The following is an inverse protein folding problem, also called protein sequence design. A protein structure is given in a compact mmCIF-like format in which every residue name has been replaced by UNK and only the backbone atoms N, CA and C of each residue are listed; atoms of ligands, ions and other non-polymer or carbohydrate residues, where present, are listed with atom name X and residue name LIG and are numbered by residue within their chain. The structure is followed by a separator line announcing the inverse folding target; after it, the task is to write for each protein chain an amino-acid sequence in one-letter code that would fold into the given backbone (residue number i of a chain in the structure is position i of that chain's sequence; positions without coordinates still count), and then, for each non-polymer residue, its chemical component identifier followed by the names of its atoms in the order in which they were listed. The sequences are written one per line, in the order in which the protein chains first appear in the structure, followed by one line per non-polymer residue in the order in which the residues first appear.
data_IF_465045660612
#
_entry.id   IF_465045660612
#
_cell.length_a   1.000
_cell.length_b   1.000
_cell.length_c   1.000
_cell.angle_alpha   90.00
_cell.angle_beta   90.00
_cell.angle_gamma   90.00
#
_symmetry.space_group_name_H-M   'P 1'
#
loop_
_entity.id
_entity.type
_entity.pdbx_description
1 polymer ?
#
# COMPACT_ATOMS: atom_id res chain seq x y z
N UNK A 1 28.97 69.60 -19.92
CA UNK A 1 29.67 68.77 -20.52
C UNK A 1 30.21 67.94 -20.15
N UNK A 2 29.25 66.64 -19.56
CA UNK A 2 29.03 65.89 -20.41
C UNK A 2 29.96 64.86 -20.85
N UNK A 3 29.80 63.72 -20.31
CA UNK A 3 29.69 62.40 -21.27
C UNK A 3 29.46 61.04 -20.26
N UNK A 4 28.58 60.77 -20.82
CA UNK A 4 27.41 59.28 -20.89
C UNK A 4 28.25 58.01 -21.03
N UNK A 5 28.41 56.87 -20.07
CA UNK A 5 29.37 56.06 -20.61
C UNK A 5 27.80 54.73 -20.60
N UNK A 6 27.53 54.07 -21.34
CA UNK A 6 26.35 53.28 -21.52
C UNK A 6 27.29 52.18 -21.24
N UNK A 7 26.95 51.28 -19.62
CA UNK A 7 27.31 49.96 -19.53
C UNK A 7 26.41 48.65 -19.94
N UNK A 8 26.74 48.21 -21.53
CA UNK A 8 25.98 47.14 -21.65
C UNK A 8 26.12 45.26 -20.49
N UNK A 9 25.02 45.39 -19.93
CA UNK A 9 24.74 43.92 -19.34
C UNK A 9 24.20 42.67 -20.64
N UNK A 10 25.55 41.90 -20.27
CA UNK A 10 25.86 40.32 -21.46
C UNK A 10 25.02 39.80 -20.51
N UNK A 11 23.64 39.39 -21.25
CA UNK A 11 23.02 38.52 -20.52
C UNK A 11 23.25 37.12 -21.14
N UNK A 12 24.42 36.41 -20.21
CA UNK A 12 24.56 34.73 -20.83
C UNK A 12 23.02 33.98 -21.05
N UNK A 13 23.36 33.52 -21.62
CA UNK A 13 22.31 32.64 -22.39
C UNK A 13 22.75 31.03 -21.77
N UNK A 14 22.20 30.37 -20.94
CA UNK A 14 22.29 28.70 -20.19
C UNK A 14 21.63 28.18 -21.59
N UNK A 15 22.42 28.17 -22.94
CA UNK A 15 21.99 26.82 -23.97
C UNK A 15 23.56 26.99 -24.89
N UNK A 16 23.73 25.58 -24.17
CA UNK A 16 25.12 25.10 -25.07
C UNK A 16 26.36 24.65 -24.32
N UNK A 17 25.83 23.43 -23.99
CA UNK A 17 26.81 22.10 -23.19
C UNK A 17 26.03 21.03 -23.87
N UNK A 18 25.95 20.38 -24.74
CA UNK A 18 25.62 19.06 -25.37
C UNK A 18 25.63 18.65 -26.48
N UNK A 19 27.18 18.60 -27.16
CA UNK A 19 27.56 17.70 -28.21
C UNK A 19 28.77 17.40 -28.03
N UNK A 20 29.18 16.49 -27.86
CA UNK A 20 30.30 15.34 -28.91
C UNK A 20 31.01 14.34 -27.52
N UNK A 21 30.68 13.07 -27.74
CA UNK A 21 31.44 12.07 -27.87
C UNK A 21 30.33 10.96 -28.08
N UNK A 22 30.72 11.04 -30.05
CA UNK A 22 30.07 9.64 -30.44
C UNK A 22 30.91 8.11 -30.37
N UNK A 23 30.50 7.40 -30.27
CA UNK A 23 31.50 6.12 -30.57
C UNK A 23 30.61 4.98 -30.58
N UNK A 24 30.58 4.62 -31.94
CA UNK A 24 29.97 3.26 -32.18
C UNK A 24 30.30 1.82 -31.40
N UNK A 25 29.32 1.49 -31.13
CA UNK A 25 30.23 -0.56 -30.89
C UNK A 25 28.60 -0.89 -31.25
N UNK A 26 27.95 -1.27 -32.39
CA UNK A 26 27.03 -2.19 -33.08
C UNK A 26 27.54 -4.17 -32.69
N UNK A 27 27.08 -3.95 -31.15
CA UNK A 27 27.37 -5.67 -31.04
C UNK A 27 25.76 -6.17 -31.00
N UNK A 28 25.30 -7.17 -31.66
CA UNK A 28 24.27 -7.48 -32.29
C UNK A 28 24.49 -8.81 -31.05
N UNK A 29 23.90 -8.99 -29.61
CA UNK A 29 23.22 -10.57 -29.38
C UNK A 29 21.49 -10.21 -28.81
N UNK A 30 20.97 -11.01 -29.19
CA UNK A 30 19.32 -11.37 -29.20
C UNK A 30 19.46 -12.16 -28.01
N UNK A 31 19.15 -11.49 -26.85
CA UNK A 31 18.50 -12.41 -25.72
C UNK A 31 18.49 -11.87 -24.46
N UNK A 32 18.88 -10.63 -24.70
CA UNK A 32 18.98 -9.84 -23.06
C UNK A 32 17.92 -8.78 -22.59
N UNK A 33 17.15 -8.73 -23.71
CA UNK A 33 16.25 -6.83 -23.81
C UNK A 33 14.74 -7.39 -22.84
N UNK A 34 14.94 -7.97 -21.96
CA UNK A 34 13.41 -8.29 -20.81
C UNK A 34 14.13 -8.54 -19.72
N UNK A 35 15.46 -8.46 -18.99
CA UNK A 35 16.26 -8.25 -17.95
C UNK A 35 16.50 -7.10 -17.38
N UNK A 36 17.10 -6.35 -18.67
CA UNK A 36 17.65 -5.03 -18.89
C UNK A 36 16.76 -3.92 -18.28
N UNK A 37 15.20 -4.44 -18.95
CA UNK A 37 14.01 -3.89 -18.68
C UNK A 37 13.91 -2.79 -17.28
N UNK A 38 13.22 -5.27 -16.47
CA UNK A 38 13.28 -4.77 -14.97
C UNK A 38 13.86 -4.44 -14.23
N UNK A 39 15.76 -4.48 -14.40
CA UNK A 39 16.48 -3.70 -13.94
C UNK A 39 16.42 -2.17 -13.85
N UNK A 40 15.94 -1.65 -14.65
CA UNK A 40 15.80 -0.31 -14.95
C UNK A 40 14.30 0.56 -14.28
N UNK A 41 13.94 -0.47 -14.21
CA UNK A 41 12.50 -0.18 -13.68
C UNK A 41 12.31 -0.25 -12.38
N UNK A 42 13.50 -1.12 -12.15
CA UNK A 42 13.79 -1.06 -10.44
C UNK A 42 14.47 -0.07 -9.83
N UNK A 43 15.40 0.22 -10.26
CA UNK A 43 16.45 1.43 -10.50
C UNK A 43 15.69 2.89 -10.03
N UNK A 44 14.76 3.24 -11.22
CA UNK A 44 13.66 4.18 -11.33
C UNK A 44 12.65 4.16 -10.20
N UNK A 45 12.43 2.93 -9.76
CA UNK A 45 11.57 2.87 -9.07
C UNK A 45 12.12 3.34 -7.46
N UNK A 46 13.70 3.26 -7.24
CA UNK A 46 14.67 3.24 -5.93
C UNK A 46 14.67 4.70 -6.30
N UNK A 47 14.72 5.59 -6.92
CA UNK A 47 15.23 7.21 -7.21
C UNK A 47 13.89 7.96 -7.22
N UNK A 48 12.75 7.66 -7.01
CA UNK A 48 11.40 8.08 -6.72
C UNK A 48 11.01 7.83 -5.04
N UNK A 49 11.93 7.36 -4.09
CA UNK A 49 11.07 6.02 -3.24
C UNK A 49 11.38 7.02 -1.58
N UNK A 50 12.21 8.37 -1.64
CA UNK A 50 11.95 8.75 0.00
C UNK A 50 11.87 10.16 0.26
N UNK A 51 11.35 10.75 1.17
CA UNK A 51 11.30 11.93 0.98
C UNK A 51 10.12 12.70 0.95
N UNK A 52 10.13 14.43 0.77
CA UNK A 52 9.36 14.66 0.00
C UNK A 52 9.28 14.63 -1.64
N UNK A 53 10.38 14.19 -2.38
CA UNK A 53 10.09 13.95 -4.17
C UNK A 53 9.08 12.61 -4.26
N UNK A 54 9.06 11.79 -3.26
CA UNK A 54 8.21 10.79 -2.76
C UNK A 54 6.77 10.54 -2.91
N UNK A 55 6.50 11.98 -2.40
CA UNK A 55 5.16 12.81 -2.42
C UNK A 55 4.74 13.18 -3.50
N UNK A 56 5.65 13.89 -4.17
CA UNK A 56 5.65 14.95 -5.15
C UNK A 56 5.31 13.86 -6.62
N UNK A 57 5.84 12.47 -6.39
CA UNK A 57 5.46 11.69 -7.77
C UNK A 57 4.45 10.93 -7.35
N UNK A 58 3.33 11.13 -5.99
CA UNK A 58 2.33 10.50 -6.24
C UNK A 58 2.50 8.84 -5.26
N UNK A 59 3.89 8.26 -5.49
CA UNK A 59 4.05 7.09 -4.96
C UNK A 59 4.12 6.78 -3.04
N UNK A 60 3.95 8.11 -2.72
CA UNK A 60 4.01 7.56 -1.25
C UNK A 60 2.84 8.89 -1.07
N UNK A 61 1.74 8.96 0.05
CA UNK A 61 0.73 9.62 0.72
C UNK A 61 1.93 9.88 1.97
N UNK A 62 1.81 11.15 2.07
CA UNK A 62 2.43 11.67 3.78
C UNK A 62 1.27 12.42 4.55
N UNK A 63 -0.19 12.00 4.21
CA UNK A 63 -1.16 12.40 4.91
C UNK A 63 -1.59 11.25 5.80
N UNK A 64 -1.85 11.95 6.86
CA UNK A 64 -1.99 10.85 8.03
C UNK A 64 -3.10 10.07 7.69
N UNK A 65 -3.23 8.78 8.36
CA UNK A 65 -4.17 7.76 8.03
C UNK A 65 -5.12 8.26 9.01
N UNK A 66 -6.42 7.92 8.55
CA UNK A 66 -7.81 8.06 9.22
C UNK A 66 -7.88 7.07 10.50
N UNK A 67 -8.25 7.84 11.60
CA UNK A 67 -8.17 6.40 12.75
C UNK A 67 -9.36 5.89 12.69
N UNK A 68 -9.28 4.98 12.96
CA UNK A 68 -11.06 3.97 12.71
C UNK A 68 -11.36 2.98 13.90
N UNK A 69 -12.03 2.40 13.92
CA UNK A 69 -12.39 1.71 15.03
C UNK A 69 -11.29 0.29 15.09
N UNK A 70 -11.01 -0.02 15.92
CA UNK A 70 -10.34 -1.64 15.76
C UNK A 70 -11.61 -2.61 15.53
N UNK A 71 -12.71 -2.48 15.86
CA UNK A 71 -14.14 -3.58 15.96
C UNK A 71 -13.92 -4.65 17.26
N UNK A 72 -14.68 -5.27 17.18
CA UNK A 72 -14.64 -6.58 18.72
C UNK A 72 -14.32 -7.78 18.19
N UNK A 73 -13.72 -7.78 16.86
CA UNK A 73 -13.11 -8.72 16.45
C UNK A 73 -11.22 -8.87 16.75
N UNK A 74 -10.54 -7.83 17.32
CA UNK A 74 -9.30 -7.83 17.97
C UNK A 74 -9.09 -9.00 18.69
N UNK A 75 -7.93 -9.75 18.56
CA UNK A 75 -7.31 -10.59 19.30
C UNK A 75 -5.70 -10.16 19.41
N UNK A 76 -5.44 -9.94 20.79
CA UNK A 76 -4.08 -9.86 21.02
C UNK A 76 -3.14 -10.98 20.58
N UNK A 77 -1.77 -10.42 20.34
CA UNK A 77 -0.64 -11.45 20.17
C UNK A 77 -0.63 -11.92 19.27
N UNK A 78 -1.42 -11.29 17.75
CA UNK A 78 -0.96 -12.35 16.43
C UNK A 78 0.47 -12.61 16.03
N UNK A 79 0.53 -14.12 16.14
CA UNK A 79 2.42 -14.45 15.11
C UNK A 79 2.86 -13.17 14.22
N UNK A 80 3.77 -13.20 14.60
CA UNK A 80 5.01 -12.43 13.69
C UNK A 80 5.19 -13.42 11.96
N UNK A 81 4.24 -13.14 11.39
CA UNK A 81 3.83 -14.04 9.97
C UNK A 81 3.67 -13.23 8.28
N UNK A 82 4.09 -13.83 7.73
CA UNK A 82 3.93 -13.22 6.34
C UNK A 82 2.56 -13.94 5.21
N UNK A 83 2.15 -15.03 5.68
CA UNK A 83 1.27 -15.61 5.21
C UNK A 83 0.35 -16.08 6.33
N UNK A 84 -0.35 -15.56 6.50
CA UNK A 84 -1.84 -15.43 7.36
C UNK A 84 -3.30 -16.37 7.03
N UNK A 85 -2.96 -17.12 5.29
CA UNK A 85 -3.80 -17.95 5.43
C UNK A 85 -4.32 -19.24 5.99
N UNK A 86 -3.66 -19.86 6.63
CA UNK A 86 -3.80 -21.59 7.49
C UNK A 86 -4.40 -21.94 6.63
N UNK A 87 -4.26 -22.11 5.47
CA UNK A 87 -5.14 -23.01 4.32
C UNK A 87 -7.07 -22.39 3.79
N UNK A 88 -6.97 -21.25 4.34
CA UNK A 88 -8.04 -20.52 4.03
C UNK A 88 -8.38 -20.24 2.13
N UNK A 89 -9.65 -20.61 1.69
CA UNK A 89 -10.07 -20.87 0.63
C UNK A 89 -10.22 -19.57 0.12
N UNK A 90 -9.96 -19.12 -1.32
CA UNK A 90 -10.10 -17.58 -1.29
C UNK A 90 -9.34 -17.35 -2.89
N UNK A 91 -9.92 -15.89 -3.31
CA UNK A 91 -8.84 -15.40 -4.18
C UNK A 91 -7.62 -14.61 -3.55
N UNK A 92 -6.33 -14.94 -4.02
CA UNK A 92 -5.14 -14.57 -3.45
C UNK A 92 -4.83 -13.57 -3.60
N UNK A 93 -4.33 -12.57 -1.87
CA UNK A 93 -4.17 -11.07 -2.31
C UNK A 93 -3.28 -10.93 -1.42
N UNK A 94 -1.89 -10.24 -2.16
CA UNK A 94 -0.47 -9.62 -1.69
C UNK A 94 -0.81 -8.36 -1.50
N UNK A 95 -0.53 -7.97 0.28
CA UNK A 95 -1.04 -6.50 0.62
C UNK A 95 0.62 -5.86 0.92
N UNK A 96 0.32 -5.23 0.59
CA UNK A 96 2.18 -4.08 0.38
C UNK A 96 1.87 -2.54 0.82
N UNK A 97 1.89 -2.74 2.53
CA UNK A 97 1.52 -1.73 3.45
C UNK A 97 2.73 -1.17 3.93
N UNK A 98 3.09 0.33 3.39
CA UNK A 98 4.22 1.04 3.76
C UNK A 98 3.57 2.33 4.76
N UNK A 99 4.65 2.27 6.08
CA UNK A 99 4.62 3.27 7.20
C UNK A 99 5.17 4.49 6.83
N UNK A 100 5.08 5.90 7.24
CA UNK A 100 5.69 7.15 6.82
C UNK A 100 5.57 7.64 7.79
N UNK A 101 6.28 8.48 8.17
CA UNK A 101 5.93 9.54 9.52
C UNK A 101 5.08 11.33 8.76
N UNK A 102 4.12 11.15 9.08
CA UNK A 102 3.91 12.35 8.51
C UNK A 102 4.58 13.95 8.83
N UNK A 103 5.29 13.64 9.62
CA UNK A 103 6.04 14.97 10.04
C UNK A 103 7.48 14.93 9.32
N UNK A 104 7.61 14.16 8.89
CA UNK A 104 9.23 14.11 8.11
C UNK A 104 9.31 13.66 6.51
N UNK A 105 7.96 12.68 6.66
CA UNK A 105 7.43 12.13 4.80
C UNK A 105 8.67 10.88 5.23
N UNK A 106 9.39 10.49 6.06
CA UNK A 106 10.22 9.19 5.98
C UNK A 106 10.03 8.32 6.16
N UNK A 107 9.80 6.98 5.39
CA UNK A 107 9.70 5.71 5.77
C UNK A 107 9.96 5.39 7.70
N UNK A 108 9.28 4.87 7.43
CA UNK A 108 9.73 3.82 9.46
C UNK A 108 9.66 2.30 9.39
N UNK A 109 11.02 2.42 9.29
CA UNK A 109 11.76 1.03 9.59
C UNK A 109 11.33 0.42 11.30
N UNK A 110 10.81 -0.84 11.12
CA UNK A 110 10.78 -1.60 12.31
C UNK A 110 9.83 -1.25 13.04
N UNK A 111 8.42 -0.82 12.43
CA UNK A 111 7.45 -0.56 12.57
C UNK A 111 6.68 -1.92 12.68
N UNK A 112 5.69 -2.56 13.66
CA UNK A 112 4.68 -3.59 13.84
C UNK A 112 3.69 -2.85 13.06
N UNK A 113 3.18 -4.14 12.09
CA UNK A 113 2.32 -3.92 10.96
C UNK A 113 1.67 -4.93 11.13
N UNK A 114 0.11 -4.87 11.88
CA UNK A 114 -1.04 -6.09 12.62
C UNK A 114 -1.91 -5.61 11.37
N UNK A 115 -2.52 -6.38 10.81
CA UNK A 115 -3.35 -7.19 10.47
C UNK A 115 -4.67 -8.09 10.68
N UNK A 116 -5.79 -7.70 10.60
CA UNK A 116 -6.84 -8.99 10.85
C UNK A 116 -8.21 -8.92 9.92
N UNK A 117 -8.85 -10.04 9.23
CA UNK A 117 -9.68 -10.05 8.61
C UNK A 117 -10.47 -11.46 8.56
N UNK A 118 -12.21 -11.06 8.42
CA UNK A 118 -12.84 -12.08 7.85
C UNK A 118 -11.99 -13.35 6.68
N UNK A 119 -12.66 -14.45 6.48
CA UNK A 119 -12.49 -15.14 5.73
C UNK A 119 -13.49 -15.21 4.28
N UNK A 120 -13.54 -16.09 3.38
CA UNK A 120 -14.16 -15.99 2.38
C UNK A 120 -16.03 -16.07 2.32
N UNK A 121 -16.27 -16.18 3.59
CA UNK A 121 -17.06 -17.07 4.54
C UNK A 121 -17.79 -15.50 4.86
N UNK A 122 -17.09 -14.70 5.32
CA UNK A 122 -17.28 -13.84 6.79
C UNK A 122 -17.10 -13.77 8.08
N UNK A 123 -16.29 -14.77 8.04
CA UNK A 123 -16.01 -15.66 9.32
C UNK A 123 -14.72 -14.83 10.15
N UNK A 124 -14.50 -14.36 11.37
CA UNK A 124 -12.78 -13.98 11.96
C UNK A 124 -13.19 -15.36 12.86
N UNK A 125 -11.53 -15.71 12.39
CA UNK A 125 -10.76 -16.05 14.07
C UNK A 125 -10.65 -15.73 14.94
N UNK A 126 -10.76 -16.23 16.35
CA UNK A 126 -10.34 -16.61 17.48
C UNK A 126 -10.97 -15.78 18.40
N UNK A 127 -12.63 -15.67 17.70
CA UNK A 127 -13.66 -15.38 18.47
C UNK A 127 -15.16 -15.80 18.31
N UNK A 128 -16.07 -15.73 19.33
CA UNK A 128 -16.92 -16.29 18.90
C UNK A 128 -16.89 -18.22 19.17
N UNK A 129 -16.12 -18.51 20.14
CA UNK A 129 -15.75 -20.18 20.14
C UNK A 129 -14.67 -20.38 18.80
N UNK A 130 -14.60 -19.51 18.17
CA UNK A 130 -13.53 -20.46 17.09
C UNK A 130 -12.01 -20.08 17.61
N UNK A 131 -10.87 -21.15 17.94
CA UNK A 131 -9.97 -20.74 18.19
C UNK A 131 -8.48 -20.74 17.36
N UNK A 132 -8.59 -20.86 16.07
CA UNK A 132 -8.11 -20.49 14.81
C UNK A 132 -7.27 -19.38 14.88
N UNK A 133 -6.39 -18.77 14.56
CA UNK A 133 -5.86 -17.27 14.43
C UNK A 133 -5.82 -17.27 12.64
N UNK A 134 -6.37 -17.87 11.84
CA UNK A 134 -6.29 -17.55 10.41
C UNK A 134 -6.24 -16.44 9.93
N UNK A 135 -5.76 -15.75 8.88
CA UNK A 135 -6.52 -14.65 8.90
C UNK A 135 -5.51 -13.13 9.48
N UNK A 136 -4.75 -13.90 10.30
CA UNK A 136 -4.40 -12.35 11.40
C UNK A 136 -2.54 -12.56 11.49
N UNK A 137 -1.92 -11.64 11.47
CA UNK A 137 -0.40 -11.60 11.83
C UNK A 137 0.10 -10.30 11.46
N UNK A 138 1.30 -10.46 11.92
CA UNK A 138 2.20 -9.02 12.14
C UNK A 138 3.37 -9.18 11.35
N UNK A 139 4.00 -7.92 10.27
CA UNK A 139 5.01 -7.89 10.13
C UNK A 139 5.67 -6.69 10.73
N UNK A 140 7.10 -6.72 9.94
CA UNK A 140 7.87 -5.70 10.92
C UNK A 140 8.22 -4.89 9.33
N UNK A 141 8.22 -4.05 9.16
CA UNK A 141 8.39 -2.78 8.33
C UNK A 141 9.97 -2.82 8.22
N UNK A 142 10.26 -2.97 6.87
CA UNK A 142 11.81 -3.00 6.14
C UNK A 142 12.18 -1.73 5.92
N UNK A 143 13.87 -1.46 5.67
CA UNK A 143 14.38 -0.30 5.48
C UNK A 143 13.64 0.86 4.55
N UNK A 144 12.53 0.60 3.87
CA UNK A 144 11.63 1.49 3.14
C UNK A 144 10.08 1.70 4.10
N UNK A 145 10.33 0.89 4.94
CA UNK A 145 8.45 1.08 5.87
C UNK A 145 7.83 0.30 5.43
N UNK A 146 8.12 -0.63 4.66
CA UNK A 146 6.93 -1.85 3.67
C UNK A 146 6.94 -2.95 4.75
N UNK A 147 5.64 -3.57 4.81
CA UNK A 147 5.60 -4.64 5.64
C UNK A 147 4.55 -5.13 4.37
N UNK A 148 4.68 -6.99 3.97
CA UNK A 148 4.43 -7.80 3.02
C UNK A 148 3.42 -8.60 3.99
N UNK A 149 2.10 -8.66 3.25
CA UNK A 149 1.74 -9.95 3.67
C UNK A 149 0.84 -10.77 2.25
N UNK A 150 0.87 -11.83 2.55
CA UNK A 150 -0.05 -13.18 1.78
C UNK A 150 -1.28 -13.48 2.48
N UNK A 151 -2.24 -13.16 1.75
CA UNK A 151 -4.16 -13.36 1.90
C UNK A 151 -4.90 -13.39 1.40
N UNK A 152 -5.71 -14.01 1.61
CA UNK A 152 -6.76 -13.72 0.36
C UNK A 152 -7.58 -12.20 0.55
N UNK A 153 -8.59 -12.22 0.01
CA UNK A 153 -9.59 -11.13 -0.48
C UNK A 153 -10.44 -11.28 0.61
N UNK A 154 -10.99 -10.34 1.49
CA UNK A 154 -11.83 -10.48 2.87
C UNK A 154 -13.68 -10.97 2.29
N UNK A 155 -13.99 -11.41 2.48
CA UNK A 155 -15.60 -11.92 2.46
C UNK A 155 -16.09 -10.73 3.00
N UNK A 156 -17.63 -10.62 3.10
CA UNK A 156 -18.39 -9.35 3.94
C UNK A 156 -19.55 -10.28 4.72
N UNK A 157 -19.42 -9.44 5.70
CA UNK A 157 -20.68 -9.57 6.56
C UNK A 157 -21.19 -8.37 6.65
N UNK A 158 -22.61 -8.65 7.52
CA UNK A 158 -23.88 -7.77 7.36
C UNK A 158 -23.77 -6.26 8.18
N UNK A 159 -24.01 -5.28 7.74
CA UNK A 159 -23.72 -4.24 8.06
C UNK A 159 -22.14 -3.06 8.06
N UNK A 160 -21.78 -4.29 7.02
CA UNK A 160 -20.32 -3.26 6.97
C UNK A 160 -19.66 -3.96 5.39
N UNK A 161 -19.22 -2.81 4.96
CA UNK A 161 -18.53 -3.02 3.73
C UNK A 161 -16.83 -3.96 3.61
N UNK A 162 -16.54 -4.23 2.98
CA UNK A 162 -15.53 -5.13 2.88
C UNK A 162 -14.06 -4.51 3.17
N UNK A 163 -13.46 -4.91 4.21
CA UNK A 163 -12.17 -4.40 4.71
C UNK A 163 -11.34 -5.42 5.83
N UNK A 164 -9.97 -4.86 5.62
CA UNK A 164 -9.30 -5.24 6.64
C UNK A 164 -9.09 -4.56 7.71
N UNK A 165 -9.08 -4.86 8.86
CA UNK A 165 -8.53 -4.33 10.06
C UNK A 165 -6.99 -3.88 9.67
N UNK A 166 -6.33 -2.39 10.38
CA UNK A 166 -5.05 -2.94 10.08
C UNK A 166 -4.65 -2.10 12.10
N UNK A 167 -3.14 -2.06 12.66
CA UNK A 167 -2.46 -1.61 13.73
C UNK A 167 -1.07 -1.11 13.30
N UNK A 168 -0.69 -0.18 13.55
CA UNK A 168 0.51 -0.05 13.72
C UNK A 168 1.28 0.35 15.03
N UNK A 169 2.12 -0.56 15.30
CA UNK A 169 3.25 -0.05 16.76
C UNK A 169 4.67 0.36 16.54
N UNK A 170 4.91 1.39 17.24
CA UNK A 170 6.30 2.25 16.93
C UNK A 170 6.75 2.15 18.51
N UNK A 171 7.97 1.49 18.65
CA UNK A 171 8.31 1.30 19.88
C UNK A 171 7.56 0.63 21.12
N UNK A 172 6.77 -0.35 20.48
CA UNK A 172 5.46 -0.48 21.40
C UNK A 172 4.51 -0.41 21.63
N UNK A 173 4.49 1.42 21.11
CA UNK A 173 2.65 2.37 21.27
C UNK A 173 2.30 1.93 19.92
N UNK A 174 0.96 1.60 20.53
CA UNK A 174 -0.08 1.65 19.18
C UNK A 174 0.42 3.22 18.45
N UNK A 175 0.57 3.77 17.54
CA UNK A 175 0.47 4.91 16.98
C UNK A 175 -0.13 5.27 15.71
N UNK A 176 -1.38 3.77 15.13
CA UNK A 176 -2.43 3.90 14.44
C UNK A 176 -3.23 2.39 14.55
N UNK A 177 -4.76 2.81 14.51
CA UNK A 177 -6.04 1.79 14.49
C UNK A 177 -6.61 1.97 13.06
N UNK A 178 -6.82 1.39 12.53
CA UNK A 178 -7.48 1.68 11.12
C UNK A 178 -7.87 0.34 10.31
N UNK A 179 -8.86 1.07 9.18
CA UNK A 179 -9.47 0.02 8.43
C UNK A 179 -9.02 0.34 6.98
N UNK A 180 -8.60 -0.79 6.08
CA UNK A 180 -8.35 -1.26 4.65
C UNK A 180 -9.25 -1.44 4.05
N UNK A 181 -9.93 -0.77 2.89
CA UNK A 181 -11.17 -0.57 2.41
C UNK A 181 -10.64 -1.01 0.54
N UNK A 182 -11.51 -1.61 -0.32
CA UNK A 182 -11.19 -1.79 -1.57
C UNK A 182 -12.38 -1.00 -2.42
N UNK A 183 -11.91 -0.51 -3.57
CA UNK A 183 -12.83 0.20 -4.78
C UNK A 183 -14.52 -1.09 -4.76
N UNK A 184 -15.27 -0.71 -4.93
CA UNK A 184 -16.52 -1.37 -5.29
C UNK A 184 -16.12 -2.34 -6.21
N UNK A 185 -15.65 -1.77 -7.28
CA UNK A 185 -15.99 -2.24 -8.62
C UNK A 185 -14.81 -3.54 -8.55
N UNK A 186 -13.79 -3.36 -7.89
CA UNK A 186 -12.46 -4.45 -7.45
C UNK A 186 -13.32 -5.52 -6.44
N UNK A 187 -14.34 -5.40 -5.35
CA UNK A 187 -15.07 -5.95 -4.77
C UNK A 187 -15.86 -6.57 -5.89
N UNK A 188 -16.78 -6.24 -6.31
CA UNK A 188 -17.88 -7.18 -7.34
C UNK A 188 -16.99 -8.02 -8.46
N UNK A 189 -15.76 -7.59 -9.05
CA UNK A 189 -14.84 -8.42 -10.00
C UNK A 189 -14.29 -9.56 -8.98
N UNK A 190 -14.32 -9.78 -7.57
CA UNK A 190 -13.76 -10.58 -6.96
C UNK A 190 -15.29 -11.89 -6.45
N UNK A 191 -16.21 -10.90 -6.25
CA UNK A 191 -17.26 -12.22 -5.68
C UNK A 191 -18.14 -12.59 -6.61
N UNK A 192 -17.67 -12.23 -8.07
CA UNK A 192 -17.87 -13.07 -9.60
C UNK A 192 -17.61 -14.25 -9.10
N UNK A 193 -16.16 -14.48 -8.07
CA UNK A 193 -15.43 -15.66 -8.27
C UNK A 193 -15.52 -16.84 -7.26
N UNK A 194 -15.39 -17.66 -6.99
CA UNK A 194 -15.27 -19.01 -6.13
C UNK A 194 -14.30 -18.75 -5.21
N UNK A 195 -14.65 -18.72 -3.78
CA UNK A 195 -15.39 -19.05 -3.16
C UNK A 195 -17.03 -18.24 -2.83
N UNK A 196 -16.70 -16.77 -3.29
CA UNK A 196 -17.93 -15.99 -2.60
C UNK A 196 -18.61 -15.56 -3.56
N UNK A 197 -18.48 -16.27 -4.80
CA UNK A 197 -20.47 -16.41 -5.43
C UNK A 197 -20.90 -17.38 -5.37
N UNK A 198 -20.95 -18.07 -4.35
CA UNK A 198 -21.65 -18.82 -3.88
C UNK A 198 -22.55 -18.54 -2.43
N UNK A 199 -22.33 -17.37 -2.27
CA UNK A 199 -22.84 -16.67 -1.33
C UNK A 199 -23.73 -15.82 -1.62
N UNK A 200 -24.88 -14.96 -1.04
CA UNK A 200 -25.52 -14.10 -1.63
C UNK A 200 -24.68 -13.20 -1.93
N UNK A 201 -25.11 -11.72 -2.32
CA UNK A 201 -25.19 -10.39 -2.70
C UNK A 201 -24.68 -9.74 -1.53
N UNK A 202 -23.73 -8.61 -1.47
CA UNK A 202 -22.87 -8.28 -0.44
C UNK A 202 -24.17 -7.23 -0.11
N UNK A 203 -24.66 -6.91 0.93
CA UNK A 203 -25.90 -6.52 1.91
C UNK A 203 -25.12 -4.92 1.95
N UNK A 204 -23.90 -4.49 1.74
CA UNK A 204 -23.13 -3.12 1.99
C UNK A 204 -21.77 -2.91 1.19
N UNK A 205 -22.15 -1.31 0.60
CA UNK A 205 -21.20 -0.86 0.06
C UNK A 205 -20.74 0.31 0.65
N UNK A 206 -19.81 0.86 0.23
CA UNK A 206 -18.74 1.58 0.77
C UNK A 206 -19.60 2.89 1.39
N UNK A 207 -20.02 3.64 0.10
CA UNK A 207 -21.19 4.48 0.38
C UNK A 207 -21.75 4.22 2.07
N UNK A 208 -22.42 3.20 1.85
CA UNK A 208 -23.79 2.76 3.04
C UNK A 208 -22.70 2.26 4.47
N UNK A 209 -21.88 1.78 4.52
CA UNK A 209 -20.88 2.08 5.58
C UNK A 209 -20.17 3.24 5.91
N UNK A 210 -20.67 3.44 7.71
CA UNK A 210 -20.91 4.73 8.37
C UNK A 210 -19.45 5.23 8.53
N UNK A 211 -18.49 3.52 8.76
CA UNK A 211 -17.20 3.57 8.93
C UNK A 211 -16.29 4.45 7.78
N UNK A 212 -16.53 3.91 6.82
CA UNK A 212 -16.48 3.99 5.42
C UNK A 212 -16.58 5.63 5.04
N UNK A 213 -17.41 6.15 5.15
CA UNK A 213 -18.03 7.65 5.26
C UNK A 213 -17.10 8.49 6.27
N UNK A 214 -16.77 7.70 7.34
CA UNK A 214 -15.83 8.64 7.77
C UNK A 214 -14.28 8.44 7.97
N UNK A 215 -13.86 8.55 6.66
CA UNK A 215 -12.52 8.65 6.27
C UNK A 215 -12.03 7.57 5.28
N UNK A 216 -12.64 6.30 4.88
CA UNK A 216 -12.30 5.15 4.39
C UNK A 216 -11.81 5.17 3.27
N UNK A 217 -12.16 6.60 2.06
CA UNK A 217 -11.52 6.73 0.54
C UNK A 217 -10.03 7.21 0.88
N UNK A 218 -9.20 8.04 2.10
CA UNK A 218 -8.04 7.54 2.15
C UNK A 218 -7.91 6.72 2.85
N UNK A 219 -8.28 5.47 3.20
CA UNK A 219 -7.96 4.07 3.46
C UNK A 219 -7.82 2.77 2.34
N UNK A 220 -8.64 3.32 1.02
CA UNK A 220 -8.99 2.77 -0.20
C UNK A 220 -7.32 2.20 -0.54
N UNK A 221 -7.62 0.80 -0.80
CA UNK A 221 -5.95 0.45 -1.53
C UNK A 221 -6.14 0.35 -2.80
N UNK A 222 -4.86 0.67 -3.29
CA UNK A 222 -5.07 0.99 -4.97
C UNK A 222 -4.26 -0.49 -5.17
N UNK A 223 -5.26 -1.15 -5.93
CA UNK A 223 -5.27 -2.45 -6.24
C UNK A 223 -5.36 -3.14 -7.96
N UNK A 224 -4.31 -3.83 -7.93
CA UNK A 224 -3.88 -4.42 -9.61
C UNK A 224 -4.00 -5.71 -9.48
N UNK A 225 -4.60 -6.07 -10.34
CA UNK A 225 -4.84 -7.79 -10.88
C UNK A 225 -3.69 -8.25 -11.21
N UNK A 226 -2.85 -9.13 -10.66
CA UNK A 226 -1.75 -10.45 -11.00
C UNK A 226 -2.12 -12.00 -11.28
N UNK A 227 -2.16 -11.83 -12.89
CA UNK A 227 -2.74 -12.91 -13.00
C UNK A 227 -4.40 -13.30 -12.55
N UNK A 228 -4.39 -14.60 -11.41
CA UNK A 228 -5.34 -15.08 -11.02
C UNK A 228 -5.58 -14.06 -9.38
N UNK A 229 -4.54 -13.57 -9.45
CA UNK A 229 -4.45 -12.97 -7.72
C UNK A 229 -4.45 -11.31 -8.01
N UNK A 230 -4.68 -10.79 -6.71
CA UNK A 230 -4.72 -9.46 -6.61
C UNK A 230 -3.28 -8.71 -5.39
N UNK A 231 -3.01 -7.69 -5.99
CA UNK A 231 -1.92 -6.63 -5.06
C UNK A 231 -2.52 -5.57 -4.36
N UNK A 232 -2.70 -5.45 -3.14
CA UNK A 232 -3.44 -4.26 -2.59
C UNK A 232 -2.22 -3.40 -2.12
N UNK A 233 -2.08 -2.19 -2.49
CA UNK A 233 -0.97 -1.32 -1.71
C UNK A 233 -1.88 -0.37 -1.30
N UNK A 234 -0.69 0.70 -0.12
CA UNK A 234 -0.82 1.88 0.42
C UNK A 234 0.13 1.63 1.39
N UNK A 235 0.07 3.25 1.43
CA UNK A 235 0.89 4.05 2.31
C UNK A 235 0.34 4.67 3.77
N UNK A 236 0.80 4.54 4.46
CA UNK A 236 -0.52 5.00 6.29
C UNK A 236 0.99 6.24 6.55
N UNK A 237 0.25 6.82 6.65
CA UNK A 237 1.12 7.75 7.55
C UNK A 237 0.93 8.19 8.83
N UNK A 238 1.83 7.92 9.68
CA UNK A 238 1.30 7.81 11.16
C UNK A 238 2.03 9.20 11.70
N UNK A 239 1.66 9.52 13.15
CA UNK A 239 2.19 10.02 13.72
C UNK A 239 3.32 9.77 14.95
N UNK A 240 4.32 9.53 14.96
CA UNK A 240 5.56 9.36 16.06
C UNK A 240 5.31 10.03 17.40
N UNK A 241 5.04 9.87 18.55
CA UNK A 241 4.87 10.79 19.58
C UNK A 241 6.71 10.71 20.36
#
# INVERSE_FOLDING_TARGET
MSEHDHDHDVVLSRRGALAKLGGLAVVALSGTALATRELLDAEEADAAGTGPAAVSSGLVSCVLAPEQTEGPYYVEDAAIRRNVTEGKPGVPLTLRLTVVNVASCRAVKGAAVEIWHCDAGGVYSGVQGDTGMFLRGVQRTDAKGLAVFRTIYPGWYQGRTVHIHTKVHVGGNVVHTGQLYFADAVTDAVYRRNPYNQRPSRSTRNSDDSIYRNGGKRSTLKVVRSGSAYVGSIAMGVQRS
#
